data_IF_610980688823
#
_entry.id   IF_610980688823
#
_cell.length_a   1.000
_cell.length_b   1.000
_cell.length_c   1.000
_cell.angle_alpha   90.00
_cell.angle_beta   90.00
_cell.angle_gamma   90.00
#
_symmetry.space_group_name_H-M   'P 1'
#
loop_
_entity.id
_entity.type
_entity.pdbx_description
1 polymer ?
#
# COMPACT_ATOMS: atom_id res chain seq x y z
N UNK A 1 9.87 -20.17 -14.70
CA UNK A 1 9.75 -18.09 -14.73
C UNK A 1 8.72 -18.32 -13.66
N UNK A 2 8.70 -17.71 -12.38
CA UNK A 2 7.49 -17.98 -11.64
C UNK A 2 7.07 -16.55 -11.74
N UNK A 3 5.44 -16.40 -12.47
CA UNK A 3 4.55 -15.40 -12.35
C UNK A 3 4.16 -14.47 -11.24
N UNK A 4 4.96 -13.77 -10.93
CA UNK A 4 4.79 -12.67 -9.88
C UNK A 4 4.19 -11.58 -9.97
N UNK A 5 2.76 -11.52 -9.06
CA UNK A 5 1.56 -10.63 -9.50
C UNK A 5 1.86 -9.39 -8.04
N UNK A 6 1.46 -8.36 -8.24
CA UNK A 6 1.82 -7.31 -7.35
C UNK A 6 1.53 -6.14 -8.13
N UNK A 7 0.00 -6.10 -7.98
CA UNK A 7 -0.70 -4.97 -8.42
C UNK A 7 -1.42 -4.41 -7.31
N UNK A 8 -1.75 -3.08 -7.20
CA UNK A 8 -2.89 -2.24 -6.36
C UNK A 8 -3.20 -0.94 -7.31
N UNK A 9 -4.80 -0.83 -7.18
CA UNK A 9 -5.35 0.21 -7.42
C UNK A 9 -5.75 0.91 -6.37
N UNK A 10 -5.79 2.33 -6.03
CA UNK A 10 -6.70 2.89 -4.98
C UNK A 10 -6.51 4.11 -5.27
N UNK A 11 -8.34 4.86 -4.94
CA UNK A 11 -8.84 5.89 -5.33
C UNK A 11 -9.53 6.52 -4.10
N UNK A 12 -9.24 7.50 -3.78
CA UNK A 12 -9.54 8.44 -2.46
C UNK A 12 -9.36 10.04 -2.65
N UNK A 13 -8.97 10.46 -1.80
CA UNK A 13 -8.73 11.64 -1.49
C UNK A 13 -7.69 11.70 -0.53
N UNK A 14 -6.62 12.86 -0.59
CA UNK A 14 -5.40 13.13 -0.11
C UNK A 14 -5.65 13.67 1.08
N UNK A 15 -4.97 13.14 2.50
CA UNK A 15 -5.17 13.19 3.29
C UNK A 15 -4.02 14.07 4.56
N UNK A 16 -4.21 15.71 4.78
CA UNK A 16 -3.06 16.19 5.01
C UNK A 16 -2.35 16.84 3.67
N UNK A 17 -1.18 17.67 4.25
CA UNK A 17 -0.07 17.70 2.71
C UNK A 17 0.83 16.53 2.50
N UNK A 18 1.43 16.22 1.59
CA UNK A 18 1.99 15.37 1.32
C UNK A 18 3.70 15.81 2.04
N UNK A 19 4.93 14.86 2.07
CA UNK A 19 5.90 15.39 2.38
C UNK A 19 6.70 14.87 1.66
N UNK A 20 8.09 15.11 1.77
CA UNK A 20 9.03 15.07 0.79
C UNK A 20 9.67 13.94 2.01
N UNK A 21 9.86 12.58 1.27
CA UNK A 21 10.07 11.57 1.77
C UNK A 21 12.10 11.43 1.65
N UNK A 22 12.27 10.46 0.44
CA UNK A 22 13.45 10.40 0.35
C UNK A 22 13.95 10.72 -0.87
N UNK A 23 15.02 11.09 -1.33
CA UNK A 23 15.65 11.03 -2.90
C UNK A 23 16.56 9.58 -3.05
N UNK A 24 16.19 9.45 -4.22
CA UNK A 24 17.20 8.48 -4.77
C UNK A 24 17.20 8.54 -6.03
N UNK A 25 18.63 8.47 -6.31
CA UNK A 25 19.42 8.42 -7.94
C UNK A 25 18.74 10.24 -8.68
N UNK A 26 18.47 11.17 -8.06
CA UNK A 26 18.29 12.21 -8.40
C UNK A 26 16.59 12.24 -8.58
N UNK A 27 15.82 11.40 -8.06
CA UNK A 27 14.37 11.43 -7.93
C UNK A 27 14.10 11.10 -6.44
N UNK A 28 12.63 12.67 -6.22
CA UNK A 28 12.08 12.75 -4.78
C UNK A 28 11.21 11.59 -5.18
N UNK A 29 10.25 11.40 -3.69
CA UNK A 29 9.32 10.64 -3.41
C UNK A 29 8.47 11.58 -2.25
N UNK A 30 7.68 11.73 -2.49
CA UNK A 30 6.58 11.93 -1.34
C UNK A 30 6.24 11.29 -0.88
N UNK A 31 5.58 11.21 0.84
CA UNK A 31 4.88 10.65 1.63
C UNK A 31 3.56 10.89 1.70
N UNK A 32 2.66 10.36 1.74
CA UNK A 32 1.43 10.89 1.83
C UNK A 32 0.51 9.77 2.37
N UNK A 33 -0.46 10.61 2.53
CA UNK A 33 -1.81 9.43 3.23
C UNK A 33 -3.12 9.77 2.11
N UNK A 34 -3.84 8.51 1.69
CA UNK A 34 -5.07 8.31 1.21
C UNK A 34 -5.85 7.97 1.72
N UNK A 35 -7.11 8.62 1.96
CA UNK A 35 -7.98 8.44 2.54
C UNK A 35 -9.02 7.73 1.67
N UNK A 36 -9.48 6.18 1.56
CA UNK A 36 -10.07 5.31 0.83
C UNK A 36 -11.15 5.14 1.09
N UNK A 37 -12.53 5.57 0.37
CA UNK A 37 -13.96 4.83 1.25
C UNK A 37 -14.12 3.67 1.35
N UNK A 38 -15.00 2.80 2.43
CA UNK A 38 -15.11 1.71 2.44
C UNK A 38 -16.90 1.78 2.00
N UNK A 39 -17.61 0.49 2.08
CA UNK A 39 -18.75 0.34 1.57
C UNK A 39 -19.64 1.09 2.81
N UNK A 40 -19.10 1.04 3.84
CA UNK A 40 -20.00 1.25 5.36
C UNK A 40 -19.52 3.18 5.72
N UNK A 41 -19.00 3.66 4.43
CA UNK A 41 -18.84 4.96 4.79
C UNK A 41 -17.82 5.21 5.71
N UNK A 42 -16.53 3.92 6.43
CA UNK A 42 -15.86 4.53 6.78
C UNK A 42 -14.86 4.76 6.28
N UNK A 43 -13.79 5.34 6.04
CA UNK A 43 -12.48 5.85 5.38
C UNK A 43 -11.26 4.85 5.78
N UNK A 44 -10.69 4.13 5.10
CA UNK A 44 -9.24 3.82 5.38
C UNK A 44 -7.85 5.12 4.96
N UNK A 45 -7.03 5.24 6.06
CA UNK A 45 -6.23 6.45 5.58
C UNK A 45 -4.65 5.11 5.64
N UNK A 46 -4.73 4.90 4.19
CA UNK A 46 -3.03 4.31 3.45
C UNK A 46 -1.95 5.44 3.38
N UNK A 47 -1.44 4.57 3.45
CA UNK A 47 0.26 5.37 3.05
C UNK A 47 0.53 4.84 1.74
N UNK A 48 0.73 5.97 1.11
CA UNK A 48 1.17 6.03 -0.44
C UNK A 48 2.64 6.53 -0.53
N UNK A 49 3.56 6.27 -1.21
CA UNK A 49 4.47 6.46 -1.99
C UNK A 49 4.41 6.91 -2.85
N UNK A 50 4.58 8.33 -3.16
CA UNK A 50 4.98 8.65 -4.93
C UNK A 50 6.12 9.44 -5.30
N UNK A 51 6.64 8.80 -6.55
CA UNK A 51 7.61 9.49 -7.20
C UNK A 51 7.09 11.19 -7.26
N UNK A 52 8.09 12.19 -7.57
CA UNK A 52 7.68 13.63 -7.89
C UNK A 52 7.11 13.42 -9.73
N UNK A 53 7.82 12.59 -10.03
CA UNK A 53 8.09 12.52 -11.66
C UNK A 53 6.84 12.15 -11.86
N UNK A 54 6.01 10.99 -11.62
CA UNK A 54 4.69 11.36 -11.71
C UNK A 54 3.38 12.70 -11.57
N UNK A 55 3.80 13.50 -11.00
CA UNK A 55 3.18 14.60 -10.35
C UNK A 55 3.43 15.74 -11.91
N UNK A 56 4.28 15.65 -12.43
CA UNK A 56 4.35 16.30 -13.93
C UNK A 56 4.65 17.87 -13.52
N UNK A 57 5.03 18.04 -12.46
CA UNK A 57 4.87 19.72 -11.87
C UNK A 57 4.08 20.50 -11.10
N UNK A 58 2.81 19.40 -10.73
CA UNK A 58 1.76 19.55 -9.81
C UNK A 58 2.02 19.39 -8.86
N UNK A 59 1.29 19.62 -8.02
CA UNK A 59 1.46 19.61 -6.19
C UNK A 59 -0.04 19.42 -5.97
N UNK A 60 0.01 18.20 -4.43
CA UNK A 60 -1.10 17.46 -4.32
C UNK A 60 -1.35 18.29 -3.38
N UNK A 61 -2.48 18.69 -2.74
CA UNK A 61 -3.21 19.41 -1.66
C UNK A 61 -4.48 18.54 -0.78
N UNK A 62 -4.43 18.87 -0.14
CA UNK A 62 -5.57 18.05 0.87
C UNK A 62 -6.58 18.16 0.47
N UNK A 63 -7.43 17.12 0.42
CA UNK A 63 -8.67 17.00 -0.21
C UNK A 63 -8.74 16.65 -1.96
N UNK A 64 -7.39 16.98 -2.19
CA UNK A 64 -7.44 16.04 -3.54
C UNK A 64 -7.86 14.78 -3.81
N UNK A 65 -8.61 14.81 -5.20
CA UNK A 65 -8.83 13.56 -5.53
C UNK A 65 -7.15 12.69 -6.53
N UNK A 66 -7.51 11.80 -5.85
CA UNK A 66 -6.16 10.53 -6.63
C UNK A 66 -6.57 9.54 -6.85
N UNK A 67 -6.37 8.89 -7.76
CA UNK A 67 -6.60 7.44 -8.37
C UNK A 67 -4.77 6.67 -8.11
N UNK A 68 -4.56 5.85 -8.01
CA UNK A 68 -2.83 5.54 -8.63
C UNK A 68 -3.35 4.22 -8.69
N UNK A 69 -2.01 3.70 -9.48
CA UNK A 69 -2.04 2.30 -9.97
C UNK A 69 -0.78 1.96 -9.45
N UNK A 70 0.23 1.23 -8.99
CA UNK A 70 1.15 0.44 -8.73
C UNK A 70 1.59 -0.88 -7.08
N UNK A 71 2.58 -1.05 -6.85
CA UNK A 71 2.44 -2.42 -5.96
C UNK A 71 2.19 -1.64 -4.41
N UNK A 72 2.21 -2.85 -3.41
CA UNK A 72 2.55 -2.97 -2.14
C UNK A 72 3.27 -2.61 -1.79
N UNK A 73 4.32 -2.44 -1.31
CA UNK A 73 5.97 -2.41 -0.80
C UNK A 73 5.90 -2.70 0.96
N UNK A 74 7.04 -3.06 1.28
CA UNK A 74 7.55 -3.00 2.87
C UNK A 74 9.08 -2.68 3.05
N UNK A 75 8.72 -1.88 4.05
CA UNK A 75 9.93 -1.49 4.63
C UNK A 75 10.18 -1.61 5.86
N UNK A 76 11.88 -1.67 6.34
CA UNK A 76 11.71 -1.69 7.98
C UNK A 76 12.60 -0.32 8.33
N UNK A 77 11.60 0.42 9.23
CA UNK A 77 12.88 1.53 9.34
C UNK A 77 12.25 1.58 11.34
N UNK A 78 13.85 1.96 11.93
CA UNK A 78 13.82 2.07 13.19
C UNK A 78 13.22 3.09 13.70
N UNK A 79 11.95 2.99 14.73
CA UNK A 79 11.16 3.82 15.24
C UNK A 79 11.33 3.62 17.35
N UNK A 80 11.86 4.66 17.53
CA UNK A 80 11.99 4.80 19.16
C UNK A 80 12.99 3.57 19.80
N UNK A 81 14.04 3.04 18.49
CA UNK A 81 15.22 2.32 18.95
C UNK A 81 14.59 0.88 18.25
N UNK A 82 13.24 0.59 18.20
CA UNK A 82 13.01 -0.47 17.59
C UNK A 82 12.70 -0.79 16.20
N UNK A 83 12.71 -1.89 15.34
CA UNK A 83 12.53 -2.17 14.25
C UNK A 83 11.35 -2.71 14.27
N UNK A 84 10.84 -1.52 12.81
CA UNK A 84 9.24 -2.09 12.47
C UNK A 84 8.98 -2.23 11.49
N UNK A 85 7.77 -3.21 10.84
CA UNK A 85 8.26 -3.27 9.72
C UNK A 85 6.68 -2.13 9.22
N UNK A 86 6.96 -1.46 8.38
CA UNK A 86 5.81 -0.44 7.61
C UNK A 86 5.75 -0.87 6.26
N UNK A 87 4.35 -0.72 5.59
CA UNK A 87 3.61 -1.06 4.50
C UNK A 87 3.03 0.16 3.51
N UNK A 88 3.65 0.47 2.53
CA UNK A 88 3.19 1.42 1.87
C UNK A 88 2.80 0.85 -0.05
N UNK A 89 1.80 1.76 -0.02
CA UNK A 89 1.06 1.73 -1.42
C UNK A 89 2.63 2.39 -2.55
N UNK A 90 3.62 1.88 -3.19
CA UNK A 90 3.81 2.76 -4.10
C UNK A 90 3.55 2.78 -5.82
N UNK A 91 3.36 4.08 -5.45
CA UNK A 91 2.31 4.39 -7.03
C UNK A 91 3.66 4.22 -8.10
N UNK A 92 2.75 3.66 -9.12
CA UNK A 92 3.66 3.49 -10.18
C UNK A 92 3.29 4.37 -11.69
N UNK A 93 2.14 4.93 -11.23
CA UNK A 93 1.08 5.45 -12.04
C UNK A 93 -0.31 6.45 -11.35
N UNK A 94 -0.48 7.34 -11.97
CA UNK A 94 -1.66 8.11 -11.42
C UNK A 94 -2.44 8.12 -12.42
N UNK A 95 -3.71 7.74 -12.52
CA UNK A 95 -4.69 7.46 -13.04
C UNK A 95 -5.83 8.30 -12.97
N UNK A 96 -5.69 9.11 -14.60
CA UNK A 96 -7.07 9.65 -14.74
C UNK A 96 -8.97 9.32 -15.39
N UNK A 97 -9.60 9.68 -15.03
CA UNK A 97 -10.89 9.33 -15.15
C UNK A 97 -11.00 7.86 -15.24
N UNK A 98 -10.76 7.33 -13.96
CA UNK A 98 -11.25 6.12 -13.37
C UNK A 98 -12.24 5.85 -13.66
N UNK A 99 -12.17 4.53 -14.40
CA UNK A 99 -13.90 4.00 -14.46
C UNK A 99 -13.86 2.59 -13.68
N UNK A 100 -12.99 2.14 -12.79
CA UNK A 100 -13.16 0.94 -11.46
C UNK A 100 -14.31 1.74 -10.84
N UNK A 101 -15.05 0.64 -9.98
CA UNK A 101 -15.85 0.92 -9.10
C UNK A 101 -15.22 0.17 -7.79
N UNK A 102 -14.65 -0.45 -7.50
CA UNK A 102 -13.69 -1.09 -6.53
C UNK A 102 -12.75 0.16 -6.20
N UNK A 103 -12.71 1.13 -5.22
CA UNK A 103 -11.48 2.04 -5.04
C UNK A 103 -10.73 1.60 -3.99
N UNK A 104 -10.70 0.19 -4.09
CA UNK A 104 -9.61 -1.04 -3.61
C UNK A 104 -9.27 -1.85 -4.01
N UNK A 105 -8.33 -2.27 -4.82
CA UNK A 105 -8.29 -3.27 -5.56
C UNK A 105 -6.78 -3.90 -5.23
N UNK A 106 -6.11 -5.06 -4.34
CA UNK A 106 -4.92 -5.13 -4.33
C UNK A 106 -4.96 -7.07 -4.93
N UNK A 107 -3.75 -7.19 -5.53
CA UNK A 107 -3.71 -8.74 -5.81
C UNK A 107 -2.27 -9.08 -5.58
N UNK A 108 -2.20 -9.89 -4.83
CA UNK A 108 -0.72 -10.30 -4.59
C UNK A 108 -0.29 -11.56 -4.78
N UNK A 109 0.75 -12.33 -5.20
CA UNK A 109 1.33 -13.50 -5.34
C UNK A 109 2.58 -13.65 -4.66
N UNK A 110 2.39 -14.87 -3.83
CA UNK A 110 3.53 -14.96 -2.73
C UNK A 110 3.49 -16.40 -2.13
N UNK A 111 5.05 -16.01 -1.31
CA UNK A 111 4.99 -17.60 -0.41
C UNK A 111 4.79 -17.41 0.87
N UNK A 112 4.19 -18.02 1.70
CA UNK A 112 3.79 -17.89 3.15
C UNK A 112 5.06 -18.28 3.82
N UNK A 113 5.50 -17.01 4.65
CA UNK A 113 6.81 -17.42 5.44
C UNK A 113 6.81 -18.44 6.74
N UNK A 114 5.23 -18.39 6.60
CA UNK A 114 5.06 -19.83 8.35
C UNK A 114 3.75 -20.16 8.33
N UNK A 115 2.99 -20.54 8.94
CA UNK A 115 2.70 -21.65 8.98
C UNK A 115 1.30 -20.42 9.45
N UNK A 116 0.10 -20.18 9.00
CA UNK A 116 -1.00 -19.13 9.01
C UNK A 116 -1.37 -19.54 10.96
N UNK A 117 -1.36 -18.24 11.29
CA UNK A 117 -2.51 -18.53 12.52
C UNK A 117 -3.45 -17.98 13.08
N UNK A 118 -4.47 -19.05 13.39
CA UNK A 118 -5.73 -19.16 13.23
C UNK A 118 -6.27 -18.61 14.75
N UNK A 119 -7.14 -17.84 14.97
CA UNK A 119 -7.35 -16.89 15.97
C UNK A 119 -9.50 -16.56 15.68
N UNK A 120 -10.15 -16.67 16.99
CA UNK A 120 -11.41 -16.26 17.01
C UNK A 120 -11.40 -14.47 17.14
N UNK A 121 -12.04 -13.75 17.07
CA UNK A 121 -12.05 -12.48 17.36
C UNK A 121 -13.14 -12.33 19.15
N UNK A 122 -13.15 -11.05 19.80
CA UNK A 122 -14.08 -11.23 20.87
C UNK A 122 -15.52 -11.57 20.25
N UNK A 123 -15.98 -10.75 19.15
CA UNK A 123 -16.88 -11.23 18.72
C UNK A 123 -17.09 -12.77 17.93
N UNK A 124 -17.02 -13.40 18.02
CA UNK A 124 -16.72 -14.56 17.98
C UNK A 124 -16.14 -15.31 16.20
N UNK A 125 -15.56 -14.36 15.46
CA UNK A 125 -15.42 -14.45 13.76
C UNK A 125 -13.82 -15.09 14.27
N UNK A 126 -14.09 -15.75 13.21
CA UNK A 126 -12.77 -16.74 12.46
C UNK A 126 -11.92 -16.03 11.89
N UNK A 127 -10.12 -16.17 11.75
CA UNK A 127 -9.58 -14.97 11.32
C UNK A 127 -8.04 -15.72 11.40
N UNK A 128 -7.21 -15.93 9.75
CA UNK A 128 -6.23 -16.81 10.07
C UNK A 128 -5.27 -15.17 9.59
N UNK A 129 -4.16 -15.14 10.40
CA UNK A 129 -3.04 -14.51 10.53
C UNK A 129 -2.23 -15.18 9.11
N UNK A 130 -1.57 -14.11 8.43
CA UNK A 130 -0.66 -14.51 7.01
C UNK A 130 0.63 -13.47 6.99
N UNK A 131 1.78 -14.23 6.73
CA UNK A 131 2.91 -13.26 6.61
C UNK A 131 2.98 -14.05 5.61
N UNK A 132 3.26 -13.37 4.10
CA UNK A 132 3.36 -13.10 2.82
C UNK A 132 4.64 -12.67 2.42
N UNK A 133 5.19 -13.35 1.62
CA UNK A 133 6.51 -12.92 1.20
C UNK A 133 6.54 -12.71 -0.33
N UNK A 134 6.55 -11.47 -1.37
CA UNK A 134 6.41 -11.01 -2.26
C UNK A 134 7.98 -10.79 -2.94
N UNK A 135 8.13 -11.53 -4.04
CA UNK A 135 9.14 -11.50 -4.51
C UNK A 135 9.17 -10.19 -5.36
N UNK A 136 10.28 -8.91 -5.05
CA UNK A 136 10.59 -8.01 -6.19
C UNK A 136 11.45 -8.36 -7.52
N UNK A 137 11.58 -6.96 -8.29
CA UNK A 137 12.68 -7.57 -8.96
C UNK A 137 14.35 -7.33 -8.70
N UNK A 138 15.15 -7.93 -8.90
CA UNK A 138 16.45 -8.03 -8.27
C UNK A 138 16.82 -8.73 -6.75
N UNK A 139 16.26 -9.29 -6.58
CA UNK A 139 16.60 -10.74 -5.19
C UNK A 139 15.88 -10.20 -4.14
N UNK A 140 15.04 -9.02 -3.58
CA UNK A 140 14.43 -8.11 -3.30
C UNK A 140 12.70 -8.95 -2.66
N UNK A 141 12.51 -9.02 -1.36
CA UNK A 141 10.91 -9.47 -0.86
C UNK A 141 10.47 -8.53 -0.01
N UNK A 142 8.90 -8.55 -0.53
CA UNK A 142 8.12 -7.77 0.56
C UNK A 142 7.64 -8.72 1.15
N UNK A 143 7.31 -8.41 2.47
CA UNK A 143 6.88 -8.80 3.53
C UNK A 143 5.44 -8.12 4.06
N UNK A 144 4.59 -9.06 3.59
CA UNK A 144 2.95 -7.98 3.71
C UNK A 144 2.22 -9.11 4.66
N UNK A 145 2.15 -8.57 6.27
CA UNK A 145 0.89 -9.36 6.86
C UNK A 145 -0.58 -9.27 6.24
N UNK A 146 -1.28 -10.44 6.27
CA UNK A 146 -2.59 -10.44 5.65
C UNK A 146 -3.35 -10.81 6.49
N UNK A 147 -4.38 -11.00 6.94
CA UNK A 147 -5.87 -11.17 7.38
C UNK A 147 -7.23 -11.88 6.66
N UNK A 148 -7.50 -13.08 6.34
CA UNK A 148 -8.46 -13.79 6.10
C UNK A 148 -9.38 -13.85 6.57
N UNK A 149 -10.99 -13.73 6.72
CA UNK A 149 -11.78 -13.77 7.46
C UNK A 149 -12.52 -15.01 7.18
N UNK A 150 -12.83 -15.89 7.96
CA UNK A 150 -13.71 -17.02 7.78
C UNK A 150 -15.24 -16.95 7.83
#
# INVERSE_FOLDING_TARGET
MENVINTLHLSGKVVGTPVVGHEAFGEKFYYLTLGVPRLSGAQDLLPVTLSERLLDGAMLADGDALTIDGQVRSYNKIIEGAGRLLITAFAQKIVENDEHENPNQIQLTGTLCKAPAYRTTPFGREIADMMLAVNRAYGKSDYIPCITWG
#
